data_IF_175918785573
#
_entry.id   IF_175918785573
#
_cell.length_a   1.000
_cell.length_b   1.000
_cell.length_c   1.000
_cell.angle_alpha   90.00
_cell.angle_beta   90.00
_cell.angle_gamma   90.00
#
_symmetry.space_group_name_H-M   'P 1'
#
loop_
_entity.id
_entity.type
_entity.pdbx_description
1 polymer ?
#
# COMPACT_ATOMS: atom_id res chain seq x y z
N UNK A 1 32.82 -48.58 17.23
CA UNK A 1 32.82 -48.12 15.04
C UNK A 1 33.15 -46.93 14.93
N UNK A 2 34.28 -46.83 14.75
CA UNK A 2 34.16 -45.07 14.22
C UNK A 2 33.77 -44.89 12.87
N UNK A 3 32.94 -43.99 12.25
CA UNK A 3 32.64 -43.60 10.82
C UNK A 3 33.71 -43.46 9.87
N UNK A 4 33.93 -44.18 8.88
CA UNK A 4 34.58 -43.67 7.78
C UNK A 4 34.98 -42.33 7.37
N UNK A 5 36.00 -41.65 7.54
CA UNK A 5 36.02 -40.26 6.82
C UNK A 5 35.75 -39.77 5.86
N UNK A 6 34.60 -39.15 5.17
CA UNK A 6 34.21 -39.24 4.41
C UNK A 6 35.54 -38.25 3.64
N UNK A 7 35.42 -38.76 1.84
CA UNK A 7 36.22 -38.12 0.58
C UNK A 7 35.77 -36.89 0.43
N UNK A 8 36.56 -36.06 1.19
CA UNK A 8 36.16 -34.26 0.86
C UNK A 8 36.65 -33.94 -0.59
N UNK A 9 36.03 -34.04 -1.42
CA UNK A 9 36.59 -33.28 -2.79
C UNK A 9 37.24 -31.93 -2.63
N UNK A 10 38.82 -32.32 -2.87
CA UNK A 10 39.60 -31.42 -2.43
C UNK A 10 39.26 -30.62 -4.25
N UNK A 11 39.14 -29.36 -4.62
CA UNK A 11 38.98 -28.51 -5.69
C UNK A 11 40.36 -28.77 -5.82
N UNK A 12 40.35 -29.14 -7.59
CA UNK A 12 41.79 -29.45 -8.38
C UNK A 12 41.88 -28.33 -9.42
N UNK A 13 43.07 -27.41 -9.53
CA UNK A 13 43.32 -27.44 -10.79
C UNK A 13 43.25 -27.63 -12.09
N UNK A 14 42.38 -27.29 -12.74
CA UNK A 14 42.24 -27.79 -14.03
C UNK A 14 43.44 -27.68 -15.31
N UNK A 15 44.44 -27.00 -14.87
CA UNK A 15 45.41 -27.06 -15.87
C UNK A 15 46.40 -27.62 -15.40
N UNK A 16 46.85 -27.75 -14.19
CA UNK A 16 48.19 -28.54 -13.45
C UNK A 16 47.00 -30.03 -12.52
N UNK A 17 46.03 -29.85 -12.31
CA UNK A 17 45.68 -30.87 -11.73
C UNK A 17 45.85 -31.50 -10.34
N UNK A 18 46.63 -30.49 -9.63
CA UNK A 18 46.72 -30.45 -8.54
C UNK A 18 45.66 -29.88 -7.33
N UNK A 19 45.72 -30.01 -6.07
CA UNK A 19 44.78 -29.26 -5.57
C UNK A 19 45.07 -27.78 -5.23
N UNK A 20 43.91 -26.81 -4.98
CA UNK A 20 43.75 -25.30 -5.22
C UNK A 20 44.58 -25.12 -3.94
N UNK A 21 45.27 -23.78 -3.64
CA UNK A 21 45.02 -22.73 -2.93
C UNK A 21 44.10 -21.67 -2.94
N UNK A 22 43.51 -21.42 -1.69
CA UNK A 22 42.66 -20.55 -1.66
C UNK A 22 42.66 -18.86 -2.89
N UNK A 23 43.72 -18.90 -3.92
CA UNK A 23 43.59 -17.82 -4.61
C UNK A 23 42.87 -17.85 -5.94
N UNK A 24 41.71 -17.76 -5.97
CA UNK A 24 40.95 -17.65 -6.86
C UNK A 24 40.56 -16.52 -7.78
N UNK A 25 41.44 -17.49 -9.06
CA UNK A 25 41.01 -15.50 -10.14
C UNK A 25 39.80 -16.08 -10.97
N UNK A 26 39.19 -15.47 -11.28
CA UNK A 26 38.32 -15.36 -12.14
C UNK A 26 37.99 -14.82 -13.56
N UNK A 27 37.69 -15.49 -14.46
CA UNK A 27 38.13 -14.83 -15.91
C UNK A 27 37.12 -13.96 -16.25
N UNK A 28 36.50 -13.28 -17.45
CA UNK A 28 35.04 -12.71 -17.61
C UNK A 28 33.75 -13.45 -17.68
N UNK A 29 34.21 -14.88 -18.08
CA UNK A 29 33.39 -15.88 -18.25
C UNK A 29 32.62 -16.68 -17.31
N UNK A 30 33.27 -15.81 -15.52
CA UNK A 30 32.70 -16.40 -14.73
C UNK A 30 33.84 -17.74 -13.98
N UNK A 31 33.91 -18.70 -15.02
CA UNK A 31 35.01 -19.78 -14.00
C UNK A 31 36.57 -19.36 -13.64
N UNK A 32 36.66 -19.90 -12.44
CA UNK A 32 38.01 -19.93 -11.51
C UNK A 32 38.33 -21.53 -11.21
N UNK A 33 38.63 -22.30 -11.83
CA UNK A 33 39.23 -23.74 -11.32
C UNK A 33 40.82 -23.86 -12.13
N UNK A 34 41.28 -23.10 -11.36
CA UNK A 34 42.92 -22.85 -11.57
C UNK A 34 43.54 -22.02 -10.52
N UNK A 35 44.83 -22.33 -10.61
CA UNK A 35 45.82 -21.43 -9.35
C UNK A 35 45.72 -20.04 -10.41
N UNK A 36 46.72 -19.12 -9.79
CA UNK A 36 46.66 -17.72 -10.27
C UNK A 36 47.70 -18.03 -11.36
N UNK A 37 49.02 -18.82 -11.18
CA UNK A 37 50.28 -19.08 -11.52
C UNK A 37 49.89 -19.89 -13.17
N UNK A 38 48.69 -20.85 -12.78
CA UNK A 38 48.76 -21.44 -13.98
C UNK A 38 47.78 -20.90 -15.13
N UNK A 39 46.74 -19.58 -14.22
CA UNK A 39 45.98 -19.38 -15.42
C UNK A 39 46.78 -17.76 -15.99
N UNK A 40 47.73 -17.27 -15.37
CA UNK A 40 48.47 -16.28 -15.95
C UNK A 40 49.45 -17.03 -17.20
N UNK A 41 50.10 -18.04 -16.54
CA UNK A 41 51.14 -18.93 -17.82
C UNK A 41 50.24 -19.05 -18.92
N UNK A 42 48.55 -19.91 -18.78
CA UNK A 42 48.04 -19.46 -20.00
C UNK A 42 47.86 -18.45 -20.61
N UNK A 43 46.95 -17.73 -19.99
CA UNK A 43 46.86 -16.25 -20.72
C UNK A 43 47.90 -15.30 -21.65
N UNK A 44 49.27 -15.91 -21.04
CA UNK A 44 50.63 -15.30 -21.69
C UNK A 44 50.46 -15.92 -23.18
N UNK A 45 49.52 -16.89 -23.05
CA UNK A 45 50.08 -18.17 -24.47
C UNK A 45 48.15 -18.06 -25.46
N UNK A 46 47.81 -17.84 -24.35
CA UNK A 46 46.09 -17.93 -25.22
C UNK A 46 45.58 -16.95 -24.35
N UNK A 47 44.30 -16.08 -25.41
CA UNK A 47 44.03 -14.87 -24.59
C UNK A 47 42.63 -15.81 -24.90
N UNK A 48 42.61 -16.40 -23.88
CA UNK A 48 41.13 -17.41 -24.28
C UNK A 48 40.66 -18.23 -22.98
N UNK A 49 39.67 -18.58 -22.42
CA UNK A 49 39.23 -18.85 -21.13
C UNK A 49 39.65 -21.24 -21.42
N UNK A 50 40.78 -21.63 -20.51
CA UNK A 50 40.57 -23.39 -20.97
C UNK A 50 39.49 -23.65 -20.77
N UNK A 51 38.76 -23.44 -19.64
CA UNK A 51 37.28 -24.28 -20.24
C UNK A 51 36.38 -23.82 -21.02
N UNK A 52 36.22 -22.51 -21.75
CA UNK A 52 34.91 -22.50 -22.23
C UNK A 52 35.44 -21.79 -23.41
N UNK A 53 36.53 -21.34 -23.77
CA UNK A 53 37.24 -20.61 -25.00
C UNK A 53 37.14 -18.97 -25.01
N UNK A 54 36.00 -18.57 -24.12
CA UNK A 54 35.62 -17.56 -24.48
C UNK A 54 36.75 -16.23 -24.19
N UNK A 55 37.29 -15.25 -25.22
CA UNK A 55 38.27 -14.25 -25.24
C UNK A 55 38.27 -13.56 -23.69
N UNK A 56 39.78 -13.41 -23.16
CA UNK A 56 39.84 -12.64 -22.00
C UNK A 56 39.93 -11.09 -22.54
N UNK A 57 40.27 -10.28 -23.72
CA UNK A 57 40.15 -9.31 -24.17
C UNK A 57 39.24 -8.30 -24.23
N UNK A 58 37.70 -8.91 -24.32
CA UNK A 58 36.53 -7.88 -24.78
C UNK A 58 35.23 -8.34 -24.12
N UNK A 59 34.63 -8.45 -22.95
CA UNK A 59 33.40 -8.51 -22.21
C UNK A 59 33.67 -7.51 -20.85
N UNK A 60 32.35 -6.99 -21.19
CA UNK A 60 31.95 -5.56 -20.11
C UNK A 60 31.79 -6.37 -18.65
N UNK A 61 31.37 -8.05 -18.92
CA UNK A 61 31.79 -8.38 -17.97
C UNK A 61 33.17 -8.73 -16.85
N UNK A 62 34.21 -7.84 -17.21
CA UNK A 62 35.14 -7.69 -16.66
C UNK A 62 35.28 -6.99 -15.49
N UNK A 63 34.34 -5.78 -15.80
CA UNK A 63 34.18 -5.28 -14.45
C UNK A 63 33.34 -5.90 -13.41
N UNK A 64 32.34 -6.76 -13.38
CA UNK A 64 31.71 -7.70 -12.87
C UNK A 64 32.50 -8.76 -11.99
N UNK A 65 33.68 -8.94 -12.31
CA UNK A 65 34.72 -9.63 -11.75
C UNK A 65 35.68 -8.66 -10.46
N UNK A 66 35.85 -7.83 -11.39
CA UNK A 66 36.53 -6.84 -10.79
C UNK A 66 36.11 -5.89 -9.53
N UNK A 67 35.02 -5.90 -9.23
CA UNK A 67 34.21 -5.45 -8.54
C UNK A 67 34.02 -6.78 -7.37
N UNK A 68 33.86 -7.77 -7.78
CA UNK A 68 33.93 -8.99 -6.42
C UNK A 68 35.10 -9.48 -6.40
N UNK A 69 36.28 -8.71 -7.20
CA UNK A 69 37.95 -9.44 -6.43
C UNK A 69 38.20 -7.95 -5.71
N UNK A 70 37.83 -6.90 -5.52
CA UNK A 70 38.07 -5.84 -4.92
C UNK A 70 37.51 -6.02 -2.85
N UNK A 71 37.12 -7.12 -2.82
CA UNK A 71 37.15 -7.83 -1.66
C UNK A 71 36.37 -6.82 -0.57
N UNK A 72 35.59 -5.39 -1.10
CA UNK A 72 35.18 -4.70 -0.20
C UNK A 72 33.26 -5.30 -0.01
N UNK A 73 33.45 -5.78 1.34
CA UNK A 73 32.21 -5.79 1.87
C UNK A 73 31.10 -4.46 1.59
N UNK A 74 30.86 -3.92 0.91
CA UNK A 74 29.70 -3.43 0.62
C UNK A 74 28.90 -3.79 0.60
N UNK A 75 28.13 -4.14 2.41
CA UNK A 75 26.74 -5.11 1.83
C UNK A 75 25.71 -4.25 1.62
N UNK A 76 24.71 -4.35 0.99
CA UNK A 76 23.49 -3.86 0.15
C UNK A 76 23.82 -3.08 -1.02
N UNK A 77 25.47 -3.30 -2.30
CA UNK A 77 25.38 -2.66 -3.71
C UNK A 77 25.06 -4.27 -4.52
N UNK A 78 24.11 -3.96 -4.71
CA UNK A 78 23.28 -5.11 -5.84
C UNK A 78 23.98 -4.91 -6.85
N UNK A 79 24.77 -5.72 -7.81
CA UNK A 79 25.35 -5.79 -9.19
C UNK A 79 24.08 -4.94 -9.97
N UNK A 80 23.13 -5.50 -10.37
CA UNK A 80 22.36 -4.76 -11.01
C UNK A 80 22.32 -3.33 -10.73
N UNK A 81 22.19 -2.76 -9.80
CA UNK A 81 22.10 -0.91 -9.54
C UNK A 81 23.80 -0.34 -9.80
N UNK A 82 24.94 -1.30 -9.90
CA UNK A 82 26.18 -0.75 -9.86
C UNK A 82 26.42 -0.70 -11.84
N UNK A 83 26.02 -1.62 -12.74
CA UNK A 83 26.35 -2.21 -14.02
C UNK A 83 25.62 -1.01 -14.46
N UNK A 84 24.25 0.11 -14.59
CA UNK A 84 24.33 1.63 -15.20
C UNK A 84 24.75 2.65 -14.79
N UNK A 85 25.19 2.45 -13.34
CA UNK A 85 25.93 3.65 -13.32
C UNK A 85 27.58 3.51 -13.71
N UNK A 86 28.38 2.18 -13.94
CA UNK A 86 29.87 2.29 -15.01
C UNK A 86 29.39 2.30 -16.38
N UNK A 87 28.29 1.89 -16.76
CA UNK A 87 28.11 2.24 -18.36
C UNK A 87 28.18 3.77 -18.55
N UNK A 88 27.52 4.74 -18.09
CA UNK A 88 27.15 5.75 -17.93
C UNK A 88 28.53 6.75 -17.55
N UNK A 89 29.35 6.32 -16.88
CA UNK A 89 31.14 6.26 -16.93
C UNK A 89 32.14 5.91 -17.68
N UNK A 90 31.51 5.36 -18.66
CA UNK A 90 32.30 4.96 -19.89
C UNK A 90 31.68 5.34 -21.13
N UNK A 91 30.65 6.45 -21.20
CA UNK A 91 30.13 7.05 -22.19
C UNK A 91 30.80 8.62 -22.45
N UNK A 92 31.18 8.97 -23.80
CA UNK A 92 31.30 9.99 -24.45
C UNK A 92 31.04 11.46 -23.62
N UNK A 93 32.03 11.98 -23.08
CA UNK A 93 31.10 13.62 -22.38
C UNK A 93 29.89 14.17 -23.24
N UNK A 94 30.09 13.92 -24.50
CA UNK A 94 29.67 14.44 -25.59
C UNK A 94 28.01 13.76 -25.71
N UNK A 95 28.37 12.56 -25.43
CA UNK A 95 26.58 11.46 -25.15
C UNK A 95 26.07 11.90 -24.18
N UNK A 96 26.71 12.33 -22.71
CA UNK A 96 26.19 12.69 -21.66
C UNK A 96 25.13 13.80 -21.65
N UNK A 97 25.96 14.57 -22.50
CA UNK A 97 25.45 16.14 -22.50
C UNK A 97 24.61 15.91 -23.06
N UNK A 98 24.22 15.35 -24.33
CA UNK A 98 22.81 14.94 -25.33
C UNK A 98 21.85 14.38 -24.77
N UNK A 99 22.25 13.52 -23.75
CA UNK A 99 21.16 12.60 -22.70
C UNK A 99 21.13 13.19 -22.08
N UNK A 100 21.52 14.41 -20.95
CA UNK A 100 20.87 15.17 -20.06
C UNK A 100 20.50 16.33 -20.91
N UNK A 101 20.12 17.04 -21.67
CA UNK A 101 19.38 17.80 -22.43
C UNK A 101 18.09 17.16 -22.94
N UNK A 102 18.24 16.00 -23.45
CA UNK A 102 16.97 15.28 -23.59
C UNK A 102 16.30 15.04 -22.53
N UNK A 103 16.73 14.91 -21.49
CA UNK A 103 15.74 14.71 -20.31
C UNK A 103 15.46 15.82 -19.66
N UNK A 104 16.27 17.05 -19.16
CA UNK A 104 15.57 18.22 -19.49
C UNK A 104 14.33 18.84 -20.31
N UNK A 105 14.40 18.02 -21.79
CA UNK A 105 13.61 18.52 -22.05
C UNK A 105 12.15 16.86 -22.05
N UNK A 106 12.67 16.56 -21.93
CA UNK A 106 11.40 15.45 -21.42
C UNK A 106 10.68 15.90 -20.07
N UNK A 107 11.61 16.30 -18.97
CA UNK A 107 11.13 16.84 -17.87
C UNK A 107 9.94 17.92 -18.13
N UNK A 108 10.17 18.96 -18.54
CA UNK A 108 9.50 20.14 -19.31
C UNK A 108 8.67 19.62 -19.61
N UNK A 109 8.41 18.66 -20.61
CA UNK A 109 7.15 18.50 -21.38
C UNK A 109 6.04 17.99 -20.11
N UNK A 110 6.72 16.90 -19.36
CA UNK A 110 5.92 16.43 -18.15
C UNK A 110 5.51 17.34 -17.34
N UNK A 111 6.06 18.21 -17.13
CA UNK A 111 5.54 19.57 -15.96
C UNK A 111 4.76 20.04 -16.86
N UNK A 112 4.57 20.12 -18.05
CA UNK A 112 3.73 21.02 -19.06
C UNK A 112 2.49 20.16 -18.92
N UNK A 113 2.09 18.94 -18.98
CA UNK A 113 1.26 17.97 -18.86
C UNK A 113 0.58 17.71 -17.63
N UNK A 114 1.34 17.94 -16.35
CA UNK A 114 0.88 18.18 -15.00
C UNK A 114 0.16 19.34 -15.04
N UNK A 115 0.62 20.20 -15.44
CA UNK A 115 0.36 21.80 -14.71
C UNK A 115 -1.23 21.61 -16.09
N UNK A 116 -1.79 20.92 -16.73
CA UNK A 116 -2.94 20.98 -17.31
C UNK A 116 -3.85 20.06 -16.89
N UNK A 117 -3.65 19.13 -16.30
CA UNK A 117 -4.18 17.82 -15.24
C UNK A 117 -4.81 18.92 -14.28
N UNK A 118 -3.69 19.23 -13.91
CA UNK A 118 -4.17 20.73 -12.33
C UNK A 118 -5.64 21.31 -12.75
N UNK A 119 -4.74 22.10 -13.74
CA UNK A 119 -6.02 23.19 -14.17
C UNK A 119 -7.59 22.22 -14.66
N UNK A 120 -7.48 21.17 -15.18
CA UNK A 120 -8.97 20.28 -15.38
C UNK A 120 -9.47 19.65 -14.39
N UNK A 121 -8.23 19.38 -13.32
CA UNK A 121 -9.15 19.19 -11.84
C UNK A 121 -9.99 20.35 -11.22
N UNK A 122 -9.06 21.13 -11.14
CA UNK A 122 -10.01 22.83 -10.91
C UNK A 122 -11.09 23.18 -11.66
N UNK A 123 -11.16 23.01 -12.99
CA UNK A 123 -12.50 23.02 -13.91
C UNK A 123 -13.27 22.36 -13.37
N UNK A 124 -12.97 21.17 -13.02
CA UNK A 124 -14.16 19.83 -12.62
C UNK A 124 -14.60 19.81 -11.64
N UNK A 125 -13.68 20.59 -10.58
CA UNK A 125 -14.20 20.84 -9.14
C UNK A 125 -14.84 21.87 -9.10
N UNK A 126 -14.97 23.19 -9.73
CA UNK A 126 -16.21 23.75 -10.03
C UNK A 126 -17.04 23.75 -10.79
N UNK A 127 -17.34 22.52 -11.90
CA UNK A 127 -18.38 22.18 -12.12
C UNK A 127 -19.13 21.67 -11.35
N UNK A 128 -18.55 20.51 -10.37
CA UNK A 128 -19.10 19.78 -9.22
C UNK A 128 -19.90 20.57 -8.20
N UNK A 129 -18.83 22.17 -8.18
CA UNK A 129 -19.31 22.75 -6.91
C UNK A 129 -21.16 23.73 -7.74
N UNK A 130 -20.60 23.54 -8.87
CA UNK A 130 -21.91 24.70 -9.21
C UNK A 130 -23.35 23.70 -9.35
N UNK A 131 -22.53 22.22 -9.76
CA UNK A 131 -24.17 21.49 -9.42
C UNK A 131 -24.50 21.22 -7.93
N UNK A 132 -23.42 20.60 -6.72
CA UNK A 132 -24.03 20.86 -5.81
C UNK A 132 -24.81 21.94 -4.91
N UNK A 133 -24.13 23.40 -5.45
CA UNK A 133 -24.92 24.82 -5.25
C UNK A 133 -26.32 24.79 -5.40
N UNK A 134 -26.52 23.74 -6.66
CA UNK A 134 -28.28 23.67 -7.21
C UNK A 134 -28.82 22.89 -6.79
N UNK A 135 -28.10 21.54 -5.22
CA UNK A 135 -28.76 20.78 -4.56
C UNK A 135 -29.02 21.07 -3.17
N UNK A 136 -28.70 22.28 -2.85
CA UNK A 136 -28.80 22.67 -1.15
C UNK A 136 -30.42 22.63 -0.30
N UNK A 137 -30.97 22.73 -0.93
CA UNK A 137 -32.28 22.48 -0.84
C UNK A 137 -33.29 21.18 -0.99
N UNK A 138 -32.40 20.32 -1.68
CA UNK A 138 -33.28 18.44 -1.54
C UNK A 138 -32.69 18.17 -0.63
N UNK A 139 -33.43 18.37 0.38
CA UNK A 139 -33.38 17.19 1.81
C UNK A 139 -33.81 15.89 0.95
N UNK A 140 -33.40 15.35 1.41
CA UNK A 140 -33.62 13.43 1.01
C UNK A 140 -35.04 13.16 1.67
N UNK A 141 -35.84 12.69 1.80
CA UNK A 141 -36.32 11.88 2.94
C UNK A 141 -35.60 11.01 3.84
N UNK A 142 -34.18 10.08 3.28
CA UNK A 142 -33.36 10.20 3.90
C UNK A 142 -32.33 10.52 4.81
N UNK A 143 -31.85 12.06 4.32
CA UNK A 143 -31.27 13.15 5.20
C UNK A 143 -32.22 13.58 6.39
N UNK A 144 -33.12 13.63 6.19
CA UNK A 144 -34.57 14.15 7.06
C UNK A 144 -34.52 12.71 8.21
N UNK A 145 -34.78 12.01 7.81
CA UNK A 145 -34.26 10.71 8.99
C UNK A 145 -33.28 10.48 9.74
N UNK A 146 -32.06 10.78 8.88
CA UNK A 146 -31.00 10.52 9.58
C UNK A 146 -30.81 11.84 10.88
N UNK A 147 -31.12 13.19 10.19
CA UNK A 147 -31.43 14.76 10.86
C UNK A 147 -32.20 14.18 12.33
N UNK A 148 -33.74 12.99 11.63
CA UNK A 148 -34.74 13.08 13.19
C UNK A 148 -33.40 11.70 14.20
N UNK A 149 -33.33 11.06 13.91
CA UNK A 149 -32.37 9.88 14.81
C UNK A 149 -31.20 11.08 15.42
N UNK A 150 -30.61 11.91 14.90
CA UNK A 150 -29.98 12.58 15.72
C UNK A 150 -30.00 13.82 16.68
N UNK A 151 -30.76 14.02 16.69
CA UNK A 151 -31.98 14.49 17.54
C UNK A 151 -32.39 13.97 18.30
N UNK A 152 -33.15 12.74 18.02
CA UNK A 152 -33.59 11.82 19.03
C UNK A 152 -32.85 11.72 19.80
N UNK A 153 -31.49 10.83 19.51
CA UNK A 153 -30.50 10.45 20.37
C UNK A 153 -30.01 11.97 21.22
N UNK A 154 -29.29 13.05 20.40
CA UNK A 154 -29.00 14.04 21.59
C UNK A 154 -30.09 14.67 22.52
N UNK A 155 -31.32 14.38 22.38
CA UNK A 155 -32.30 14.40 23.28
C UNK A 155 -32.65 13.35 24.67
N UNK A 156 -32.72 12.15 24.05
CA UNK A 156 -32.68 11.24 25.48
C UNK A 156 -31.08 11.58 26.29
N UNK A 157 -30.00 11.83 25.54
CA UNK A 157 -28.50 11.86 26.41
C UNK A 157 -28.68 13.12 26.80
N UNK A 158 -29.28 14.33 26.85
CA UNK A 158 -29.58 15.44 27.20
C UNK A 158 -30.41 15.18 28.97
N UNK A 159 -31.23 14.16 29.23
CA UNK A 159 -32.08 13.52 29.56
C UNK A 159 -31.56 12.45 30.84
N UNK A 160 -30.26 12.29 30.06
CA UNK A 160 -29.44 11.39 31.31
C UNK A 160 -30.34 10.26 30.99
N UNK A 161 -31.23 9.80 30.23
CA UNK A 161 -31.57 8.61 30.53
C UNK A 161 -31.16 7.82 29.23
N UNK A 162 -30.62 6.03 29.77
CA UNK A 162 -30.15 5.20 29.03
C UNK A 162 -31.28 4.81 27.92
N UNK A 163 -30.28 4.07 27.10
CA UNK A 163 -31.31 3.70 25.82
C UNK A 163 -32.36 2.57 26.56
N UNK A 164 -32.00 1.26 27.13
CA UNK A 164 -32.94 0.88 28.06
C UNK A 164 -34.16 1.18 28.63
N UNK A 165 -33.68 2.28 29.65
CA UNK A 165 -34.69 2.99 29.99
C UNK A 165 -35.54 4.37 29.33
N UNK A 166 -35.00 4.51 28.34
CA UNK A 166 -36.10 5.36 27.02
C UNK A 166 -36.92 4.50 26.36
N UNK A 167 -36.58 2.99 26.46
CA UNK A 167 -36.90 1.75 25.74
C UNK A 167 -38.11 1.75 26.90
N UNK A 168 -37.87 1.20 28.06
CA UNK A 168 -38.86 1.33 29.09
C UNK A 168 -40.18 2.55 29.03
N UNK A 169 -39.48 3.53 28.85
CA UNK A 169 -40.32 4.80 29.30
C UNK A 169 -41.21 4.68 27.78
N UNK A 170 -41.17 4.32 26.41
CA UNK A 170 -41.81 4.44 25.43
C UNK A 170 -42.87 3.06 25.49
N UNK A 171 -42.85 1.93 25.80
CA UNK A 171 -42.83 0.31 25.65
C UNK A 171 -43.10 0.20 27.49
N UNK A 172 -43.98 0.16 28.12
CA UNK A 172 -44.49 0.34 29.23
C UNK A 172 -44.74 -1.15 29.34
N UNK A 173 -43.70 -2.16 30.23
CA UNK A 173 -43.77 -3.60 30.10
C UNK A 173 -42.91 -4.36 28.66
N UNK A 174 -41.80 -3.53 28.30
CA UNK A 174 -41.13 -4.00 27.35
C UNK A 174 -41.38 -4.61 26.63
N UNK A 175 -42.94 -4.67 25.74
CA UNK A 175 -43.02 -5.56 24.92
C UNK A 175 -42.25 -4.39 23.38
N UNK A 176 -42.30 -5.39 22.53
CA UNK A 176 -41.72 -4.46 20.91
C UNK A 176 -43.34 -3.05 20.48
N UNK A 177 -42.17 -2.50 20.37
CA UNK A 177 -42.45 -1.37 19.62
C UNK A 177 -43.40 -1.38 18.44
N UNK A 178 -44.76 -0.98 18.66
CA UNK A 178 -44.86 -1.35 16.55
C UNK A 178 -44.66 0.04 15.96
N UNK A 179 -44.09 -0.42 14.95
CA UNK A 179 -43.18 0.94 14.06
C UNK A 179 -44.64 2.04 13.93
N UNK A 180 -46.01 2.00 13.68
CA UNK A 180 -46.43 3.23 13.92
C UNK A 180 -46.69 4.01 15.17
N UNK A 181 -46.37 3.03 16.38
CA UNK A 181 -46.40 3.91 17.57
C UNK A 181 -44.96 4.42 17.85
N UNK A 182 -44.01 4.50 17.16
CA UNK A 182 -43.00 5.54 17.38
C UNK A 182 -42.77 6.59 16.40
N UNK A 183 -43.73 6.78 14.99
CA UNK A 183 -43.88 7.91 14.39
C UNK A 183 -44.47 9.36 14.91
N UNK A 184 -45.75 9.36 16.28
CA UNK A 184 -45.69 10.48 16.93
C UNK A 184 -44.28 11.29 17.57
N UNK A 185 -43.45 9.98 18.06
CA UNK A 185 -42.31 10.82 18.44
C UNK A 185 -41.01 11.71 18.02
N UNK A 186 -41.30 10.70 16.69
CA UNK A 186 -40.13 11.71 15.47
C UNK A 186 -40.82 13.09 15.01
N UNK A 187 -42.48 12.71 14.67
CA UNK A 187 -43.52 14.27 14.79
C UNK A 187 -43.10 15.25 15.58
N UNK A 188 -42.92 14.59 16.76
CA UNK A 188 -42.99 15.72 17.85
C UNK A 188 -41.33 16.91 17.21
N UNK A 189 -40.56 16.17 16.86
CA UNK A 189 -39.27 17.16 16.57
C UNK A 189 -39.24 17.87 15.88
N UNK A 190 -40.59 17.76 14.82
CA UNK A 190 -40.87 18.71 13.57
C UNK A 190 -39.41 18.65 12.70
N UNK A 191 -39.92 19.75 11.50
CA UNK A 191 -39.25 20.04 10.53
C UNK A 191 -38.83 18.55 9.45
N UNK A 192 -39.41 17.71 9.31
CA UNK A 192 -38.76 16.34 8.55
C UNK A 192 -40.43 16.49 8.00
N UNK A 193 -40.72 15.52 6.55
CA UNK A 193 -41.47 15.57 5.99
C UNK A 193 -42.29 14.12 6.33
N UNK A 194 -43.44 13.64 6.19
CA UNK A 194 -44.25 12.22 6.57
C UNK A 194 -43.00 10.96 6.10
N UNK A 195 -42.66 11.82 4.57
CA UNK A 195 -41.72 10.31 4.24
C UNK A 195 -40.36 10.50 5.09
N UNK A 196 -40.00 11.21 5.31
CA UNK A 196 -38.11 11.16 6.71
C UNK A 196 -39.16 10.90 7.58
N UNK A 197 -39.78 10.96 8.21
CA UNK A 197 -40.63 10.25 9.85
C UNK A 197 -40.69 8.91 9.36
N UNK A 198 -41.04 8.55 8.16
CA UNK A 198 -41.48 6.70 8.12
C UNK A 198 -40.54 6.34 8.04
N UNK A 199 -38.93 6.99 6.99
CA UNK A 199 -37.72 6.52 6.90
C UNK A 199 -37.08 6.48 8.02
N UNK A 200 -37.15 7.13 8.84
CA UNK A 200 -36.85 7.14 10.95
C UNK A 200 -37.21 6.45 11.63
N UNK A 201 -38.65 5.64 11.13
CA UNK A 201 -39.29 4.69 11.89
C UNK A 201 -38.57 3.27 11.23
N UNK A 202 -38.39 2.80 9.97
CA UNK A 202 -37.53 1.99 9.46
C UNK A 202 -36.46 1.62 10.02
N UNK A 203 -36.00 2.82 10.06
CA UNK A 203 -34.10 2.87 10.35
C UNK A 203 -34.45 1.88 12.45
N UNK A 204 -35.08 2.84 12.69
CA UNK A 204 -35.33 1.44 14.31
C UNK A 204 -35.84 0.82 13.82
N UNK A 205 -36.15 -0.09 13.02
CA UNK A 205 -36.38 -1.34 12.91
C UNK A 205 -35.48 -2.13 11.99
N UNK A 206 -34.61 -2.20 12.52
CA UNK A 206 -32.96 -3.00 12.30
C UNK A 206 -33.15 -4.29 11.58
N UNK A 207 -33.91 -4.88 11.92
CA UNK A 207 -34.37 -6.27 11.25
C UNK A 207 -35.58 -6.21 10.43
N UNK A 208 -36.30 -5.04 10.43
CA UNK A 208 -36.95 -5.21 9.37
C UNK A 208 -38.42 -6.22 9.75
N UNK A 209 -38.62 -6.36 10.93
CA UNK A 209 -39.59 -7.47 11.88
C UNK A 209 -41.34 -6.25 11.41
N UNK A 210 -41.02 -5.21 11.34
CA UNK A 210 -42.32 -4.33 11.57
C UNK A 210 -42.29 -3.71 13.37
N UNK A 211 -41.48 -4.49 14.24
CA UNK A 211 -41.11 -3.81 15.63
C UNK A 211 -40.21 -3.40 15.65
N UNK A 212 -40.18 -2.64 16.82
CA UNK A 212 -38.77 -1.81 17.18
C UNK A 212 -38.66 -2.35 18.22
N UNK A 213 -37.29 -3.53 18.47
CA UNK A 213 -37.11 -4.15 20.01
C UNK A 213 -36.18 -3.35 20.81
N UNK A 214 -35.48 -3.32 22.03
CA UNK A 214 -34.86 -3.00 22.67
C UNK A 214 -33.22 -2.78 21.89
N UNK A 215 -32.86 -3.96 21.94
CA UNK A 215 -31.64 -4.04 21.06
C UNK A 215 -31.71 -2.86 19.99
N UNK A 216 -32.81 -3.27 19.05
CA UNK A 216 -32.40 -2.37 17.80
C UNK A 216 -32.37 -0.57 18.55
N UNK A 217 -33.26 -0.46 19.23
CA UNK A 217 -33.00 0.88 19.80
C UNK A 217 -31.39 1.27 20.13
N UNK A 218 -31.16 0.67 20.85
CA UNK A 218 -29.59 0.60 21.80
C UNK A 218 -28.52 0.69 20.21
N UNK A 219 -29.13 -0.18 18.95
CA UNK A 219 -27.87 -0.32 18.23
C UNK A 219 -28.09 1.23 17.20
N UNK A 220 -29.26 1.92 17.18
CA UNK A 220 -29.10 3.11 16.53
C UNK A 220 -28.65 4.00 17.51
N UNK A 221 -29.09 4.27 18.65
CA UNK A 221 -28.53 4.70 19.97
C UNK A 221 -27.23 5.44 19.14
N UNK A 222 -26.63 3.87 19.54
CA UNK A 222 -24.79 4.21 19.84
C UNK A 222 -24.35 4.14 18.35
N UNK A 223 -24.72 4.14 17.30
CA UNK A 223 -24.73 5.09 16.13
C UNK A 223 -24.77 6.59 15.68
N UNK A 224 -25.38 6.94 16.73
CA UNK A 224 -26.00 8.46 16.71
C UNK A 224 -25.47 9.00 17.67
N UNK A 225 -25.10 8.61 18.44
CA UNK A 225 -24.40 8.87 19.99
C UNK A 225 -23.09 9.05 19.44
N UNK A 226 -22.29 10.80 19.77
CA UNK A 226 -20.97 10.87 19.92
C UNK A 226 -20.30 9.76 20.79
N UNK A 227 -18.86 9.19 20.28
CA UNK A 227 -18.39 8.10 20.30
C UNK A 227 -17.71 8.03 21.56
N UNK A 228 -17.50 9.33 22.18
CA UNK A 228 -17.15 9.28 24.24
C UNK A 228 -18.07 8.81 25.13
N UNK A 229 -18.99 7.92 24.60
CA UNK A 229 -20.53 7.87 25.52
C UNK A 229 -20.61 5.62 25.70
N UNK A 230 -19.46 5.42 24.59
CA UNK A 230 -19.62 3.90 24.71
C UNK A 230 -18.81 2.84 25.58
N UNK A 231 -18.59 3.92 26.86
CA UNK A 231 -17.37 3.38 27.78
C UNK A 231 -18.77 3.11 29.30
N UNK A 232 -19.51 3.68 29.54
CA UNK A 232 -20.66 3.43 30.50
C UNK A 232 -20.82 2.49 31.10
N UNK A 233 -20.43 1.38 30.85
CA UNK A 233 -20.71 0.00 30.70
C UNK A 233 -19.63 -1.23 31.88
N UNK A 234 -18.73 -0.75 32.23
CA UNK A 234 -17.70 -1.26 33.46
C UNK A 234 -18.11 -0.71 34.96
N UNK A 235 -18.27 -0.13 35.28
CA UNK A 235 -18.64 0.57 36.75
C UNK A 235 -19.40 -0.20 37.42
#
# INVERSE_FOLDING_TARGET
>A
MAPPAEDVDVPSCLICFLPRNSEEVCLPCGHREWHHECIYGWLERQSSCPLCRAPTASSPGGLECALRALDMPLPGLDCERVLPALRLLSLPEAQLLEDQQQLETELDLLETELQELREAEEEMELELQELSSGFHDVTTPRDEAWALLDRFAAAAFRTNVGAEELFLALSPHGAPLALEAARPLFAAFGGASELGVEVACQRLDVNQSGWIEEGDLVEVMCRHAPVALCDFGEA
#
